data_IF_777310913263
#
_entry.id   IF_777310913263
#
_cell.length_a   1.000
_cell.length_b   1.000
_cell.length_c   1.000
_cell.angle_alpha   90.00
_cell.angle_beta   90.00
_cell.angle_gamma   90.00
#
_symmetry.space_group_name_H-M   'P 1'
#
loop_
_entity.id
_entity.type
_entity.pdbx_description
1 polymer ?
#
# COMPACT_ATOMS: atom_id res chain seq x y z
N UNK A 1 -1.23 -6.24 -9.01
CA UNK A 1 -1.51 -5.94 -7.49
C UNK A 1 -2.50 -7.07 -7.12
N UNK A 2 -2.23 -7.28 -6.38
CA UNK A 2 -3.00 -8.28 -5.18
C UNK A 2 -4.44 -7.33 -4.76
N UNK A 3 -5.41 -7.75 -5.01
CA UNK A 3 -6.36 -7.17 -4.47
C UNK A 3 -6.90 -7.41 -2.99
N UNK A 4 -6.10 -8.43 -2.52
CA UNK A 4 -6.02 -8.58 -1.10
C UNK A 4 -5.32 -7.28 -0.27
N UNK A 5 -4.18 -6.78 -0.42
CA UNK A 5 -3.75 -5.50 0.08
C UNK A 5 -4.54 -4.69 -0.32
N UNK A 6 -4.96 -4.21 -1.55
CA UNK A 6 -5.36 -3.31 -1.52
C UNK A 6 -7.00 -2.91 -0.62
N UNK A 7 -7.40 -4.03 -0.41
CA UNK A 7 -8.96 -3.99 0.04
C UNK A 7 -8.27 -4.68 2.02
N UNK A 8 -6.91 -4.38 1.79
CA UNK A 8 -6.84 -4.48 3.42
C UNK A 8 -6.19 -3.54 4.27
N UNK A 9 -5.58 -2.36 3.14
CA UNK A 9 -5.00 -0.87 3.00
C UNK A 9 -6.37 -0.02 2.81
N UNK A 10 -7.56 0.04 2.37
CA UNK A 10 -8.58 0.19 2.12
C UNK A 10 -9.05 0.07 3.81
N UNK A 11 -9.61 -1.21 4.44
CA UNK A 11 -10.47 -0.95 5.47
C UNK A 11 -9.31 -0.60 6.84
N UNK A 12 -8.14 -0.14 6.61
CA UNK A 12 -6.90 0.15 7.92
C UNK A 12 -6.96 -1.28 8.83
N UNK A 13 -7.01 -2.26 8.12
CA UNK A 13 -6.77 -3.61 8.79
C UNK A 13 -5.21 -4.10 8.89
N UNK A 14 -4.64 -3.77 9.43
CA UNK A 14 -2.98 -3.67 10.05
C UNK A 14 -2.95 -5.54 9.90
N UNK A 15 -3.51 -6.40 9.94
CA UNK A 15 -3.04 -7.47 10.52
C UNK A 15 -3.57 -8.08 8.89
N UNK A 16 -4.53 -8.49 8.46
CA UNK A 16 -4.92 -8.09 7.03
C UNK A 16 -3.79 -7.77 5.82
N UNK A 17 -3.28 -6.38 6.38
CA UNK A 17 -2.67 -6.02 5.41
C UNK A 17 -1.10 -6.84 6.16
N UNK A 18 -0.52 -7.06 6.95
CA UNK A 18 0.77 -7.33 7.98
C UNK A 18 0.23 -8.83 6.36
N UNK A 19 -0.39 -9.87 6.83
CA UNK A 19 -0.66 -11.16 6.32
C UNK A 19 -0.70 -10.87 4.90
N UNK A 20 -1.29 -10.29 3.87
CA UNK A 20 -0.62 -9.80 2.57
C UNK A 20 0.49 -9.64 1.95
N UNK A 21 1.43 -9.28 2.95
CA UNK A 21 2.60 -8.63 2.71
C UNK A 21 3.44 -10.45 2.94
N UNK A 22 3.45 -10.65 3.80
CA UNK A 22 3.65 -11.81 4.27
C UNK A 22 3.36 -12.71 3.33
N UNK A 23 2.63 -13.14 2.58
CA UNK A 23 2.54 -13.89 1.48
C UNK A 23 3.25 -13.75 0.14
N UNK A 24 2.95 -12.44 0.51
CA UNK A 24 4.23 -11.67 -1.18
C UNK A 24 5.53 -12.07 -0.79
N UNK A 25 6.39 -11.73 0.37
CA UNK A 25 7.41 -12.41 0.93
C UNK A 25 7.65 -13.86 0.42
N UNK A 26 6.83 -14.76 0.94
CA UNK A 26 6.81 -16.05 0.52
C UNK A 26 6.61 -16.84 -0.75
N UNK A 27 6.08 -15.51 -1.41
CA UNK A 27 6.45 -15.80 -3.10
C UNK A 27 7.70 -15.67 -3.85
N UNK A 28 8.56 -14.77 -3.05
CA UNK A 28 10.10 -14.39 -3.34
C UNK A 28 10.16 -13.33 -4.24
N UNK A 29 9.19 -12.50 -3.47
CA UNK A 29 9.42 -11.54 -4.23
C UNK A 29 9.87 -10.25 -3.57
N UNK A 30 10.62 -9.66 -4.15
CA UNK A 30 12.09 -8.37 -3.31
C UNK A 30 11.35 -7.52 -2.50
N UNK A 31 11.50 -7.00 -1.64
CA UNK A 31 11.08 -5.96 -0.40
C UNK A 31 10.88 -4.90 -1.82
N UNK A 32 11.44 -4.34 -2.72
CA UNK A 32 11.47 -3.06 -3.20
C UNK A 32 10.17 -3.72 -4.53
N UNK A 33 9.73 -4.45 -4.87
CA UNK A 33 8.68 -4.99 -5.87
C UNK A 33 7.31 -4.63 -4.64
N UNK A 34 7.16 -5.67 -3.30
CA UNK A 34 6.49 -5.51 -2.64
C UNK A 34 6.35 -3.70 -2.01
N UNK A 35 7.52 -3.17 -1.76
CA UNK A 35 6.98 -1.79 -1.53
C UNK A 35 6.39 -0.69 -2.15
N UNK A 36 6.75 -0.96 -4.02
CA UNK A 36 6.26 -0.55 -4.55
C UNK A 36 4.65 -0.86 -4.73
N UNK A 37 4.47 -2.04 -4.67
CA UNK A 37 2.65 -2.82 -4.28
C UNK A 37 2.21 -1.62 -3.39
N UNK A 38 2.71 -1.81 -2.47
CA UNK A 38 2.20 -1.28 -1.34
C UNK A 38 1.96 0.39 -1.55
N UNK A 39 3.14 1.28 -2.37
CA UNK A 39 3.01 2.78 -3.02
C UNK A 39 1.83 2.66 -3.85
N UNK A 40 1.90 1.69 -5.05
CA UNK A 40 0.63 1.65 -5.77
C UNK A 40 -1.00 1.82 -5.31
N UNK A 41 -0.71 0.60 -4.27
CA UNK A 41 -2.23 0.89 -3.37
C UNK A 41 -2.76 2.15 -2.81
N UNK A 42 -1.54 2.84 -2.32
CA UNK A 42 -1.99 4.08 -1.36
C UNK A 42 -2.37 4.82 -2.56
N UNK A 43 -1.41 5.49 -3.48
CA UNK A 43 -1.56 5.73 -4.47
C UNK A 43 -3.21 5.93 -5.79
N UNK A 44 -3.68 4.53 -5.51
CA UNK A 44 -4.77 4.26 -6.06
C UNK A 44 -6.23 4.72 -4.67
N UNK A 45 -5.56 4.36 -3.68
CA UNK A 45 -6.44 4.91 -2.65
C UNK A 45 -6.81 6.71 -2.43
N UNK A 46 -5.85 7.17 -2.95
CA UNK A 46 -5.67 8.76 -2.81
C UNK A 46 -6.15 9.36 -3.99
N UNK A 47 -6.12 8.67 -4.99
CA UNK A 47 -6.28 9.38 -6.22
C UNK A 47 -7.80 8.98 -6.94
N UNK A 48 -8.23 7.64 -6.82
CA UNK A 48 -9.17 7.25 -7.53
C UNK A 48 -10.38 7.26 -6.57
N UNK A 49 -10.06 6.99 -5.47
CA UNK A 49 -11.06 7.17 -4.14
C UNK A 49 -11.29 8.01 -3.39
N UNK A 50 -10.59 9.06 -3.73
CA UNK A 50 -10.37 10.37 -2.89
C UNK A 50 -10.08 9.88 -1.23
N UNK A 51 -9.20 9.00 -0.90
CA UNK A 51 -9.28 9.22 0.31
C UNK A 51 -7.87 9.94 1.22
N UNK A 52 -8.59 11.02 1.75
CA UNK A 52 -7.71 11.87 2.43
C UNK A 52 -6.68 11.41 3.52
N UNK A 53 -7.03 10.30 4.06
CA UNK A 53 -5.59 10.02 4.69
C UNK A 53 -4.54 9.39 3.89
N UNK A 54 -4.82 8.60 2.99
CA UNK A 54 -3.93 7.93 2.30
C UNK A 54 -3.00 9.26 1.06
N UNK A 55 -3.93 10.29 1.31
CA UNK A 55 -2.93 11.40 0.15
C UNK A 55 -2.17 12.65 1.25
N UNK A 56 -2.67 12.08 2.61
CA UNK A 56 -1.96 13.13 3.51
C UNK A 56 -0.62 12.34 3.33
N UNK A 57 -1.13 11.23 3.91
CA UNK A 57 0.19 10.22 3.66
C UNK A 57 1.51 10.05 2.70
N UNK A 58 1.02 9.95 1.88
CA UNK A 58 1.62 10.16 0.75
C UNK A 58 2.12 12.09 0.53
N UNK A 59 1.39 13.11 0.92
CA UNK A 59 2.39 14.35 1.13
C UNK A 59 3.26 14.54 2.36
N UNK A 60 2.68 13.95 3.41
CA UNK A 60 4.30 13.63 4.20
C UNK A 60 4.97 12.93 3.90
N UNK A 61 5.64 11.78 3.33
CA UNK A 61 6.21 10.61 2.68
C UNK A 61 6.95 10.77 1.42
N UNK A 62 6.62 11.35 0.59
CA UNK A 62 6.81 11.14 -0.74
C UNK A 62 7.02 12.89 -0.87
N UNK A 63 7.03 13.97 -0.14
CA UNK A 63 7.34 15.14 -0.30
C UNK A 63 8.75 15.58 -0.02
N UNK A 64 9.09 14.44 0.90
CA UNK A 64 10.76 14.26 1.15
C UNK A 64 11.52 13.47 0.62
N UNK A 65 11.09 13.10 -1.10
CA UNK A 65 11.79 11.55 -1.96
C UNK A 65 12.18 12.91 -3.21
N UNK A 66 12.23 14.46 -3.05
CA UNK A 66 12.68 15.37 -4.44
C UNK A 66 13.85 15.69 -3.97
#
# INVERSE_FOLDING_TARGET
MSDELLRAIRRRDLEAATSAVQRLRSRHLSEAVITSMVMVAVERLAWDEGDRAAASWLLRHCSRRR
#
